data_IF_414549251664
#
_entry.id   IF_414549251664
#
_cell.length_a   1.000
_cell.length_b   1.000
_cell.length_c   1.000
_cell.angle_alpha   90.00
_cell.angle_beta   90.00
_cell.angle_gamma   90.00
#
_symmetry.space_group_name_H-M   'P 1'
#
loop_
_entity.id
_entity.type
_entity.pdbx_description
1 polymer ?
#
# COMPACT_ATOMS: atom_id res chain seq x y z
N UNK A 1 -8.06 -15.19 24.92
CA UNK A 1 -7.91 -16.97 25.53
C UNK A 1 -8.17 -17.44 24.19
N UNK A 2 -6.98 -18.70 24.05
CA UNK A 2 -6.22 -18.54 23.28
C UNK A 2 -6.61 -19.62 21.82
N UNK A 3 -5.95 -19.14 21.02
CA UNK A 3 -5.52 -19.55 19.92
C UNK A 3 -5.71 -21.41 19.58
N UNK A 4 -6.89 -22.11 19.53
CA UNK A 4 -6.60 -23.17 19.25
C UNK A 4 -5.62 -23.71 17.39
N UNK A 5 -4.70 -23.40 17.50
CA UNK A 5 -3.98 -24.25 16.32
C UNK A 5 -4.45 -25.39 16.63
N UNK A 6 -5.25 -25.78 14.97
CA UNK A 6 -5.30 -27.20 14.77
C UNK A 6 -4.14 -28.44 14.37
N UNK A 7 -3.50 -28.38 15.73
CA UNK A 7 -2.51 -29.47 14.96
C UNK A 7 -3.33 -30.93 14.14
N UNK A 8 -2.52 -30.70 13.12
CA UNK A 8 -3.13 -32.18 12.68
C UNK A 8 -2.49 -32.81 13.56
N UNK A 9 -3.08 -33.67 14.90
CA UNK A 9 -2.93 -34.60 16.03
C UNK A 9 -2.59 -35.50 15.37
N UNK A 10 -1.01 -36.04 15.54
CA UNK A 10 -0.35 -37.44 14.82
C UNK A 10 -1.40 -38.39 15.65
N UNK A 11 -1.81 -38.42 17.06
CA UNK A 11 -2.75 -38.93 17.66
C UNK A 11 -3.69 -39.47 16.79
N UNK A 12 -4.77 -39.20 15.48
CA UNK A 12 -5.25 -39.27 14.64
C UNK A 12 -4.89 -40.06 13.68
N UNK A 13 -3.68 -39.99 13.45
CA UNK A 13 -3.18 -41.18 11.91
C UNK A 13 -2.61 -42.07 11.92
N UNK A 14 -2.14 -42.06 13.75
CA UNK A 14 -1.46 -43.23 14.07
C UNK A 14 -2.97 -43.82 14.80
N UNK A 15 -3.99 -43.52 15.13
CA UNK A 15 -5.32 -44.55 15.58
C UNK A 15 -5.59 -44.84 13.84
N UNK A 16 -5.64 -44.26 12.83
CA UNK A 16 -5.88 -44.70 11.42
C UNK A 16 -5.14 -45.69 11.11
N UNK A 17 -4.40 -45.67 10.65
CA UNK A 17 -2.95 -46.92 11.17
C UNK A 17 -3.45 -48.11 11.74
N UNK A 18 -3.53 -47.56 12.72
CA UNK A 18 -3.63 -48.94 13.72
C UNK A 18 -4.96 -49.80 13.48
N UNK A 19 -6.66 -49.07 13.37
CA UNK A 19 -7.58 -49.59 12.61
C UNK A 19 -7.36 -50.04 11.23
N UNK A 20 -6.45 -49.53 10.63
CA UNK A 20 -6.29 -50.45 8.99
C UNK A 20 -5.40 -51.60 9.04
N UNK A 21 -4.18 -51.63 9.96
CA UNK A 21 -3.88 -53.23 10.79
C UNK A 21 -4.14 -54.23 11.37
N UNK A 22 -5.32 -53.50 11.65
CA UNK A 22 -6.43 -54.74 12.55
C UNK A 22 -7.31 -55.07 11.87
N UNK A 23 -7.57 -54.80 10.37
CA UNK A 23 -8.52 -55.47 9.58
C UNK A 23 -7.91 -56.32 8.29
N UNK A 24 -8.43 -57.64 9.02
CA UNK A 24 -7.68 -58.80 8.27
C UNK A 24 -8.34 -59.04 6.93
N UNK A 25 -9.00 -58.13 6.82
CA UNK A 25 -9.61 -58.54 5.15
C UNK A 25 -8.56 -57.89 3.95
N UNK A 26 -7.70 -56.76 4.40
CA UNK A 26 -6.75 -56.25 3.33
C UNK A 26 -5.64 -56.60 3.38
N UNK A 27 -4.58 -57.00 2.25
CA UNK A 27 -3.20 -57.17 1.86
C UNK A 27 -2.49 -56.53 2.71
N UNK A 28 -1.43 -56.87 3.79
CA UNK A 28 -0.08 -56.29 4.35
C UNK A 28 0.61 -55.24 3.54
N UNK A 29 0.51 -55.71 2.21
CA UNK A 29 1.12 -54.49 0.87
C UNK A 29 0.53 -53.31 0.89
N UNK A 30 -1.07 -53.60 0.89
CA UNK A 30 -1.85 -52.64 0.81
C UNK A 30 -1.71 -51.78 1.71
N UNK A 31 -1.80 -52.22 2.71
CA UNK A 31 -1.58 -51.74 4.23
C UNK A 31 -0.43 -50.52 4.45
N UNK A 32 0.60 -50.83 4.08
CA UNK A 32 1.84 -50.83 4.00
C UNK A 32 2.07 -49.49 2.89
N UNK A 33 1.43 -49.66 1.77
CA UNK A 33 1.61 -48.45 0.83
C UNK A 33 0.61 -47.76 1.28
N UNK A 34 -1.23 -47.39 2.05
CA UNK A 34 -1.85 -47.04 2.62
C UNK A 34 -1.25 -46.01 3.76
N UNK A 35 -0.37 -46.73 4.82
CA UNK A 35 0.28 -45.73 5.88
C UNK A 35 1.11 -45.19 5.17
N UNK A 36 2.30 -45.37 4.24
CA UNK A 36 3.22 -44.59 3.68
C UNK A 36 2.76 -43.08 2.77
N UNK A 37 1.18 -43.66 2.46
CA UNK A 37 1.03 -42.25 1.52
C UNK A 37 0.02 -41.53 2.33
N UNK A 38 -0.54 -41.80 3.58
CA UNK A 38 -1.35 -41.45 4.79
C UNK A 38 0.14 -40.53 5.72
N UNK A 39 0.92 -40.84 5.94
CA UNK A 39 1.94 -40.20 6.30
C UNK A 39 2.68 -39.06 5.36
N UNK A 40 2.93 -39.34 4.30
CA UNK A 40 3.42 -38.48 3.37
C UNK A 40 2.44 -37.56 3.05
N UNK A 41 1.08 -37.50 2.94
CA UNK A 41 -0.15 -36.69 2.42
C UNK A 41 0.37 -35.57 4.10
N UNK A 42 0.32 -36.13 4.90
CA UNK A 42 0.41 -35.20 6.81
C UNK A 42 1.50 -34.56 6.70
N UNK A 43 2.40 -34.75 6.13
CA UNK A 43 4.07 -33.98 6.05
C UNK A 43 3.72 -32.50 5.09
N UNK A 44 2.98 -33.26 3.87
CA UNK A 44 2.74 -31.74 2.86
C UNK A 44 1.71 -31.03 3.53
N UNK A 45 0.74 -31.44 4.24
CA UNK A 45 -0.44 -30.29 4.39
C UNK A 45 0.22 -29.92 6.01
N UNK A 46 1.29 -30.38 7.21
CA UNK A 46 2.15 -29.52 7.44
C UNK A 46 2.71 -28.37 7.05
N UNK A 47 3.61 -28.69 6.42
CA UNK A 47 4.55 -28.00 5.16
C UNK A 47 3.45 -26.79 4.88
N UNK A 48 2.15 -27.31 4.11
CA UNK A 48 1.84 -26.19 3.63
C UNK A 48 0.78 -25.19 4.47
N UNK A 49 0.64 -26.07 5.68
CA UNK A 49 -0.21 -24.34 7.04
C UNK A 49 1.33 -23.99 7.11
N UNK A 50 2.12 -24.41 7.31
CA UNK A 50 3.63 -23.04 7.60
C UNK A 50 3.73 -22.51 6.98
N UNK A 51 4.06 -22.77 5.54
CA UNK A 51 3.89 -21.69 4.68
C UNK A 51 2.66 -20.57 4.28
N UNK A 52 1.55 -21.13 4.83
CA UNK A 52 -0.02 -19.99 4.94
C UNK A 52 0.54 -19.22 6.04
N UNK A 53 0.93 -19.96 6.69
CA UNK A 53 1.29 -19.18 8.09
C UNK A 53 2.67 -18.10 7.85
N UNK A 54 3.38 -18.37 7.53
CA UNK A 54 4.68 -17.29 6.82
C UNK A 54 3.95 -16.36 6.02
N UNK A 55 3.01 -16.39 4.67
CA UNK A 55 2.78 -15.87 4.19
C UNK A 55 1.55 -14.33 4.77
N UNK A 56 0.70 -15.59 5.57
CA UNK A 56 -0.02 -14.45 6.06
C UNK A 56 0.36 -13.88 6.97
N UNK A 57 1.61 -13.58 7.59
CA UNK A 57 2.31 -12.74 8.17
C UNK A 57 2.95 -11.70 7.45
N UNK A 58 3.66 -12.06 6.55
CA UNK A 58 4.05 -11.34 5.35
C UNK A 58 3.33 -10.24 4.77
N UNK A 59 1.61 -10.59 4.61
CA UNK A 59 0.90 -10.06 4.23
C UNK A 59 0.35 -9.00 5.20
N UNK A 60 0.23 -9.24 6.49
CA UNK A 60 -0.60 -8.71 7.61
C UNK A 60 0.97 -7.44 7.73
N UNK A 61 2.28 -8.11 7.68
CA UNK A 61 3.18 -6.90 7.83
C UNK A 61 3.29 -5.89 5.99
N UNK A 62 2.60 -6.56 5.51
CA UNK A 62 2.95 -5.56 4.04
C UNK A 62 2.36 -4.25 3.89
N UNK A 63 0.72 -4.92 4.74
CA UNK A 63 -0.74 -4.50 4.76
C UNK A 63 -0.45 -3.09 5.42
N UNK A 64 0.50 -3.13 6.66
CA UNK A 64 0.55 -1.92 7.50
C UNK A 64 1.37 -0.52 7.14
N UNK A 65 2.52 -1.44 6.19
CA UNK A 65 3.55 -0.03 5.53
C UNK A 65 3.40 0.36 4.33
N UNK A 66 2.32 -0.43 3.38
CA UNK A 66 1.62 0.12 2.34
C UNK A 66 0.75 0.90 2.47
N UNK A 67 -0.23 0.76 3.39
CA UNK A 67 -1.49 1.93 3.74
C UNK A 67 -0.66 3.03 4.15
N UNK A 68 0.32 2.80 5.02
CA UNK A 68 0.60 4.09 5.79
C UNK A 68 1.65 5.11 4.35
N UNK A 69 2.25 4.57 3.49
CA UNK A 69 2.66 5.13 2.64
C UNK A 69 2.06 5.56 1.47
N UNK A 70 0.93 4.93 1.04
CA UNK A 70 -0.29 5.54 0.30
C UNK A 70 -0.55 6.49 1.02
N UNK A 71 -1.36 6.98 2.27
CA UNK A 71 -1.82 7.84 3.02
C UNK A 71 -0.93 9.27 2.52
N UNK A 72 0.44 8.94 3.20
CA UNK A 72 1.84 10.05 2.58
C UNK A 72 2.08 10.77 1.74
N UNK A 73 1.98 9.81 -0.22
CA UNK A 73 1.81 10.17 -0.51
C UNK A 73 0.51 10.80 -1.22
N UNK A 74 -0.87 10.59 -1.04
CA UNK A 74 -1.82 11.67 -1.37
C UNK A 74 -2.04 12.84 -0.68
N UNK A 75 -1.18 12.84 0.75
CA UNK A 75 -1.41 14.20 1.40
C UNK A 75 -0.15 15.13 0.38
N UNK A 76 0.61 14.76 0.03
CA UNK A 76 2.03 15.53 -0.66
C UNK A 76 1.46 16.03 -2.09
N UNK A 77 0.66 14.84 -3.13
CA UNK A 77 -0.23 15.10 -4.22
C UNK A 77 -1.22 16.76 -4.05
N UNK A 78 -1.60 16.38 -2.69
CA UNK A 78 -2.70 17.50 -2.73
C UNK A 78 -2.28 18.70 -2.39
N UNK A 79 -1.04 18.75 -1.56
CA UNK A 79 0.05 19.49 -1.20
C UNK A 79 0.76 20.39 -2.99
N UNK A 80 1.06 19.58 -3.53
CA UNK A 80 1.71 20.09 -4.64
C UNK A 80 0.49 20.65 -5.83
N UNK A 81 -0.84 20.10 -5.39
CA UNK A 81 -1.91 20.61 -6.21
C UNK A 81 -2.11 21.88 -6.34
N UNK A 82 -2.43 22.32 -5.00
CA UNK A 82 -2.73 23.16 -3.99
C UNK A 82 -1.75 24.54 -4.51
N UNK A 83 -0.33 24.12 -4.44
CA UNK A 83 0.84 25.03 -4.78
C UNK A 83 0.86 25.41 -6.17
N UNK A 84 0.37 24.41 -6.85
CA UNK A 84 0.46 24.86 -8.31
C UNK A 84 -0.63 25.75 -8.87
N UNK A 85 -1.75 25.27 -8.10
CA UNK A 85 -2.96 26.31 -7.93
C UNK A 85 -2.72 27.95 -7.44
N UNK A 86 -2.18 27.80 -6.57
CA UNK A 86 -1.53 29.22 -6.41
C UNK A 86 -0.77 30.03 -6.83
N UNK A 87 0.41 29.02 -7.41
CA UNK A 87 1.47 29.75 -8.82
C UNK A 87 -0.20 30.45 -9.22
N UNK A 88 -0.53 29.35 -10.47
CA UNK A 88 -1.23 29.63 -11.22
C UNK A 88 -1.85 31.33 -10.96
N UNK A 89 -2.76 31.47 -9.86
CA UNK A 89 -3.59 32.35 -9.49
C UNK A 89 -3.07 33.77 -9.08
N UNK A 90 -1.41 33.54 -8.71
CA UNK A 90 -0.39 35.07 -8.77
C UNK A 90 -0.16 34.84 -10.18
N UNK A 91 0.34 34.71 -11.21
CA UNK A 91 0.61 34.72 -12.44
C UNK A 91 -0.42 35.23 -12.97
N UNK A 92 -1.55 34.57 -12.98
CA UNK A 92 -2.94 35.70 -13.49
C UNK A 92 -2.90 36.99 -12.93
N UNK A 93 -2.60 37.20 -11.27
CA UNK A 93 -3.23 38.42 -10.61
C UNK A 93 -1.90 39.13 -11.22
N UNK A 94 -0.55 38.88 -11.80
CA UNK A 94 0.40 39.70 -11.92
C UNK A 94 -0.02 40.30 -13.21
N UNK A 95 0.06 39.53 -14.34
CA UNK A 95 -0.58 39.49 -15.42
C UNK A 95 -1.60 40.84 -15.89
N UNK A 96 -2.19 40.46 -14.76
CA UNK A 96 -3.70 41.47 -14.86
C UNK A 96 -2.99 42.88 -14.33
N UNK A 97 -2.35 42.82 -13.00
CA UNK A 97 -1.87 44.05 -12.64
C UNK A 97 -0.26 44.61 -13.44
N UNK A 98 0.18 44.03 -14.30
CA UNK A 98 0.45 44.80 -15.14
C UNK A 98 0.37 45.41 -16.53
N UNK A 99 -0.90 44.73 -17.17
CA UNK A 99 -2.37 45.46 -17.70
C UNK A 99 -2.60 46.71 -17.54
N UNK A 100 -3.04 46.52 -15.91
CA UNK A 100 -3.48 48.02 -15.13
C UNK A 100 -2.27 48.92 -15.18
N UNK A 101 -1.12 48.71 -14.25
CA UNK A 101 0.11 49.68 -14.76
C UNK A 101 0.02 50.26 -16.18
N UNK A 102 0.46 49.38 -17.24
CA UNK A 102 0.17 49.76 -18.68
C UNK A 102 -0.60 50.83 -18.54
N UNK A 103 -1.92 50.51 -18.45
CA UNK A 103 -3.20 51.35 -18.95
C UNK A 103 -2.64 52.73 -18.03
N UNK A 104 -2.47 52.95 -16.64
CA UNK A 104 -2.24 54.38 -15.98
C UNK A 104 -1.30 54.39 -17.05
N UNK A 105 0.27 54.31 -17.15
CA UNK A 105 1.25 54.82 -17.35
C UNK A 105 0.53 55.29 -18.98
N UNK A 106 0.27 54.78 -19.91
CA UNK A 106 -0.03 55.41 -21.08
C UNK A 106 -1.13 56.61 -20.89
N UNK A 107 -1.92 56.60 -19.81
CA UNK A 107 -2.88 57.53 -19.86
C UNK A 107 -1.89 58.98 -18.82
N UNK A 108 -1.21 58.57 -17.97
CA UNK A 108 -0.19 60.09 -17.62
C UNK A 108 0.91 60.07 -18.36
N UNK A 109 0.62 59.35 -19.20
CA UNK A 109 2.49 59.27 -20.61
C UNK A 109 3.40 59.54 -19.90
N UNK A 110 3.91 58.44 -18.80
CA UNK A 110 5.35 58.18 -18.27
C UNK A 110 4.89 56.45 -18.10
N UNK A 111 6.25 56.58 -17.50
CA UNK A 111 6.97 54.70 -17.75
C UNK A 111 5.89 53.96 -16.38
N UNK A 112 5.72 52.72 -16.86
CA UNK A 112 5.33 51.95 -16.06
C UNK A 112 6.36 51.52 -14.47
N UNK A 113 7.25 51.73 -14.46
CA UNK A 113 8.31 51.67 -13.47
C UNK A 113 7.67 53.19 -12.23
N UNK A 114 8.04 54.11 -13.33
CA UNK A 114 7.28 54.84 -12.06
C UNK A 114 5.85 55.23 -11.80
N UNK A 115 4.86 54.65 -12.27
CA UNK A 115 3.33 54.18 -11.65
C UNK A 115 3.71 53.50 -11.36
N UNK A 116 4.01 52.15 -10.92
CA UNK A 116 4.29 51.16 -10.00
C UNK A 116 5.26 51.65 -8.74
N UNK A 117 6.42 52.61 -9.02
CA UNK A 117 6.98 53.20 -7.32
C UNK A 117 5.89 54.20 -7.04
N UNK A 118 5.10 54.96 -7.55
CA UNK A 118 3.86 55.87 -6.84
C UNK A 118 2.72 54.71 -6.35
N UNK A 119 2.58 53.96 -6.91
CA UNK A 119 1.60 52.85 -5.88
C UNK A 119 2.39 51.75 -5.30
N UNK A 120 3.83 52.23 -4.71
CA UNK A 120 4.45 50.97 -3.59
C UNK A 120 4.33 49.58 -4.41
N UNK A 121 4.13 49.20 -5.83
CA UNK A 121 4.38 47.91 -6.63
C UNK A 121 5.48 47.83 -7.18
N UNK A 122 6.23 46.31 -6.11
CA UNK A 122 7.30 46.15 -6.64
C UNK A 122 7.14 45.03 -8.07
N UNK A 123 7.79 45.49 -8.55
CA UNK A 123 7.54 44.76 -10.24
C UNK A 123 8.70 43.66 -10.26
N UNK A 124 9.83 43.52 -9.50
CA UNK A 124 10.83 42.53 -9.90
C UNK A 124 10.30 41.04 -8.73
N UNK A 125 10.01 40.40 -9.56
CA UNK A 125 9.92 38.64 -8.73
C UNK A 125 11.40 38.64 -8.27
N UNK A 126 11.85 38.79 -7.28
CA UNK A 126 12.61 37.87 -6.20
C UNK A 126 12.47 36.66 -5.34
#
# INVERSE_FOLDING_TARGET
MSSKAASGDPTTIDQIIEALNSDKSIPDSLKTEISQDLRYKVSVVADLRGKNQELRQQVLGESDESTQKHMDYSSMDKQVLRHIQQLKIYNDLRDTAMKILAIMADQKKTDITAVAKELQVDTTDE
#
